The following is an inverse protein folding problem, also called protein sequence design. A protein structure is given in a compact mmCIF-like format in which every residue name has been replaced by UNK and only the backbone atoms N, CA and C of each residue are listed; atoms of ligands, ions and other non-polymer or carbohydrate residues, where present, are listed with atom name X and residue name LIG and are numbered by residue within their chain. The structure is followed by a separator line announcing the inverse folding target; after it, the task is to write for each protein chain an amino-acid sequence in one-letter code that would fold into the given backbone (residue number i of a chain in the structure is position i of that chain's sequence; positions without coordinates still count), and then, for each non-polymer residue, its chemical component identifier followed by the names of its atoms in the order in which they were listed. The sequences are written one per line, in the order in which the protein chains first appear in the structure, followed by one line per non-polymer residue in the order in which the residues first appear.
data_IF_699639745177
#
_entry.id   IF_699639745177
#
_cell.length_a   1.000
_cell.length_b   1.000
_cell.length_c   1.000
_cell.angle_alpha   90.00
_cell.angle_beta   90.00
_cell.angle_gamma   90.00
#
_symmetry.space_group_name_H-M   'P 1'
#
loop_
_entity.id
_entity.type
_entity.pdbx_description
1 polymer ?
#
# COMPACT_ATOMS: atom_id res chain seq x y z
N UNK A 1 -10.02 -22.87 0.91
CA UNK A 1 -10.34 -21.61 0.73
C UNK A 1 -9.12 -20.71 0.01
N UNK A 2 -10.11 -20.55 -1.19
CA UNK A 2 -9.66 -20.00 -2.06
C UNK A 2 -8.75 -18.88 -1.86
N UNK A 3 -7.72 -18.31 -3.08
CA UNK A 3 -6.88 -17.35 -3.01
C UNK A 3 -7.62 -16.64 -3.64
N UNK A 4 -8.04 -15.12 -3.31
CA UNK A 4 -8.90 -14.23 -3.81
C UNK A 4 -7.47 -13.86 -4.87
N UNK A 5 -8.11 -13.46 -5.80
CA UNK A 5 -7.89 -13.39 -7.18
C UNK A 5 -7.38 -11.32 -7.02
N UNK A 6 -6.38 -10.80 -7.06
CA UNK A 6 -6.04 -9.81 -6.50
C UNK A 6 -5.82 -8.64 -8.20
N UNK A 7 -6.64 -8.24 -8.94
CA UNK A 7 -5.60 -7.29 -9.85
C UNK A 7 -5.69 -5.73 -9.42
N UNK A 8 -5.15 -5.19 -10.46
CA UNK A 8 -5.16 -3.62 -10.23
C UNK A 8 -6.51 -2.78 -10.04
N UNK A 9 -7.71 -3.21 -10.55
CA UNK A 9 -8.86 -2.57 -10.29
C UNK A 9 -9.20 -3.20 -8.65
N UNK A 10 -9.40 -4.13 -8.59
CA UNK A 10 -10.02 -4.45 -7.17
C UNK A 10 -8.82 -4.52 -5.82
N UNK A 11 -7.41 -3.91 -6.14
CA UNK A 11 -6.35 -3.33 -5.44
C UNK A 11 -7.02 -2.10 -5.35
N UNK A 12 -7.21 -1.22 -6.55
CA UNK A 12 -7.69 0.20 -6.53
C UNK A 12 -8.81 0.34 -5.86
N UNK A 13 -10.37 -0.53 -5.44
CA UNK A 13 -11.21 -0.33 -5.31
C UNK A 13 -11.37 -0.77 -3.42
N UNK A 14 -10.33 -1.56 -3.58
CA UNK A 14 -9.83 -2.21 -1.80
C UNK A 14 -9.04 -0.76 -1.13
N UNK A 15 -8.25 -0.69 -1.61
CA UNK A 15 -7.53 0.99 -1.52
C UNK A 15 -7.97 2.46 -1.00
N UNK A 16 -9.19 2.53 -2.16
CA UNK A 16 -10.01 3.65 -2.00
C UNK A 16 -10.88 3.80 -0.81
N UNK A 17 -11.63 2.20 -0.37
CA UNK A 17 -12.28 2.01 0.70
C UNK A 17 -11.67 2.28 2.48
N UNK A 18 -10.59 1.11 2.15
CA UNK A 18 -9.82 1.59 3.34
C UNK A 18 -9.20 2.66 3.67
N UNK A 19 -8.71 3.69 2.54
CA UNK A 19 -8.89 5.11 2.92
C UNK A 19 -10.01 5.77 3.42
N UNK A 20 -11.13 5.94 2.85
CA UNK A 20 -12.34 6.16 3.89
C UNK A 20 -12.57 5.93 4.83
N UNK A 21 -12.49 4.48 5.50
CA UNK A 21 -13.00 3.97 6.55
C UNK A 21 -11.59 4.28 7.59
N UNK A 22 -10.08 4.60 7.23
CA UNK A 22 -9.20 5.29 8.16
C UNK A 22 -9.35 6.94 8.37
N UNK A 23 -10.18 7.81 7.33
CA UNK A 23 -10.48 8.80 7.53
C UNK A 23 -11.79 8.79 8.30
N UNK A 24 -12.59 7.96 8.63
CA UNK A 24 -13.71 8.00 9.40
C UNK A 24 -13.36 7.13 10.60
N UNK A 25 -12.28 7.36 11.16
CA UNK A 25 -11.64 6.70 12.40
C UNK A 25 -12.05 5.20 12.65
N UNK A 26 -12.46 4.24 11.83
CA UNK A 26 -12.39 2.89 12.08
C UNK A 26 -11.30 2.33 11.89
N UNK A 27 -10.37 2.83 12.32
CA UNK A 27 -8.39 2.53 12.59
C UNK A 27 -8.08 2.80 13.73
N UNK A 28 -8.43 2.22 15.02
CA UNK A 28 -7.98 2.53 16.47
C UNK A 28 -6.47 2.10 16.56
N UNK A 29 -6.43 0.76 16.18
CA UNK A 29 -5.26 -0.14 16.52
C UNK A 29 -4.20 -0.34 15.30
N UNK A 30 -4.28 0.43 14.60
CA UNK A 30 -3.57 0.69 13.11
C UNK A 30 -3.84 -0.75 12.12
N UNK A 31 -5.30 -0.99 12.63
CA UNK A 31 -5.65 -1.68 11.21
C UNK A 31 -7.30 -1.21 11.27
N UNK A 32 -7.85 -1.75 10.24
CA UNK A 32 -9.53 -1.64 10.70
C UNK A 32 -10.28 -2.45 11.82
N UNK A 33 -11.43 -1.74 12.57
CA UNK A 33 -11.92 -2.59 13.01
C UNK A 33 -13.21 -3.12 12.75
N UNK A 34 -14.11 -3.81 13.82
CA UNK A 34 -14.82 -4.86 13.23
C UNK A 34 -15.95 -4.01 12.23
N UNK A 35 -16.21 -2.34 13.05
CA UNK A 35 -16.80 -1.32 11.70
C UNK A 35 -16.34 -1.11 10.36
N UNK A 36 -15.44 -0.95 10.37
CA UNK A 36 -14.25 -0.63 8.79
C UNK A 36 -14.60 -1.87 8.14
N UNK A 37 -14.35 -3.36 8.82
CA UNK A 37 -13.87 -4.08 8.09
C UNK A 37 -15.50 -4.93 7.66
N UNK A 38 -16.29 -4.66 7.78
CA UNK A 38 -17.72 -4.74 7.41
C UNK A 38 -18.45 -4.39 6.20
N UNK A 39 -18.09 -2.35 6.68
CA UNK A 39 -18.30 -1.47 5.71
C UNK A 39 -17.41 -2.18 4.41
N UNK A 40 -16.11 -2.14 4.70
CA UNK A 40 -14.85 -3.21 3.30
C UNK A 40 -15.67 -3.99 2.72
N UNK A 41 -16.31 -4.97 3.23
CA UNK A 41 -16.99 -6.30 2.84
C UNK A 41 -18.28 -5.65 1.90
N UNK A 42 -19.25 -4.98 2.61
CA UNK A 42 -20.21 -4.34 1.47
C UNK A 42 -20.14 -3.38 0.69
N UNK A 43 -19.13 -2.61 1.00
CA UNK A 43 -18.35 -1.47 -0.28
C UNK A 43 -17.60 -2.30 -1.19
N UNK A 44 -17.04 -3.11 -1.27
CA UNK A 44 -16.11 -4.13 -2.01
C UNK A 44 -17.16 -4.73 -3.06
N UNK A 45 -17.79 -5.51 -2.22
CA UNK A 45 -19.03 -6.44 -3.30
C UNK A 45 -19.75 -5.51 -3.82
N UNK A 46 -20.31 -4.44 -3.24
CA UNK A 46 -21.18 -3.42 -4.17
C UNK A 46 -20.32 -2.72 -5.58
N UNK A 47 -19.02 -2.36 -5.42
CA UNK A 47 -18.69 -1.89 -6.37
C UNK A 47 -17.70 -2.90 -7.37
N UNK A 48 -17.41 -3.87 -7.11
CA UNK A 48 -16.49 -5.19 -7.66
C UNK A 48 -17.48 -6.07 -8.00
N UNK A 49 -18.75 -6.21 -7.15
CA UNK A 49 -19.22 -7.83 -7.74
C UNK A 49 -18.89 -8.76 -7.04
N UNK A 50 -17.59 -8.98 -6.39
CA UNK A 50 -16.26 -9.74 -5.86
C UNK A 50 -17.15 -10.15 -4.32
N UNK A 51 -17.37 -11.26 -3.90
CA UNK A 51 -17.69 -12.07 -2.46
C UNK A 51 -16.48 -12.32 -2.04
N UNK A 52 -15.48 -11.06 -1.42
CA UNK A 52 -14.51 -12.14 -0.45
C UNK A 52 -14.99 -11.55 1.40
N UNK A 53 -14.41 -12.30 1.89
CA UNK A 53 -14.59 -12.85 3.36
C UNK A 53 -13.45 -12.14 3.90
N UNK A 54 -13.84 -11.49 5.14
CA UNK A 54 -12.80 -10.79 6.10
C UNK A 54 -11.54 -10.93 6.20
N UNK A 55 -11.05 -12.70 5.92
CA UNK A 55 -9.61 -13.32 6.34
C UNK A 55 -8.48 -12.70 4.65
N UNK A 56 -9.26 -12.67 3.63
CA UNK A 56 -9.00 -12.25 2.57
C UNK A 56 -8.48 -10.56 2.31
N UNK A 57 -9.75 -10.03 2.71
CA UNK A 57 -9.47 -8.44 3.14
C UNK A 57 -8.34 -8.35 3.86
N UNK A 58 -8.14 -9.14 4.98
CA UNK A 58 -6.81 -8.69 6.00
C UNK A 58 -5.44 -9.03 5.30
N UNK A 59 -6.00 -10.27 4.79
CA UNK A 59 -4.03 -10.61 4.03
C UNK A 59 -3.92 -9.55 3.11
N UNK A 60 -4.60 -9.05 2.25
CA UNK A 60 -4.65 -7.79 1.43
C UNK A 60 -3.91 -6.96 2.27
N UNK A 61 -4.62 -6.36 3.55
CA UNK A 61 -4.11 -5.50 4.15
C UNK A 61 -2.88 -5.63 4.57
N UNK A 62 -2.63 -6.67 5.25
CA UNK A 62 -1.35 -6.81 5.39
C UNK A 62 0.00 -7.27 4.44
N UNK A 63 -0.45 -7.54 3.26
CA UNK A 63 0.49 -7.42 2.18
C UNK A 63 0.68 -5.81 1.72
N UNK A 64 -0.49 -5.29 1.75
CA UNK A 64 -0.02 -3.93 1.05
C UNK A 64 0.60 -3.05 2.10
N UNK A 65 0.56 -3.58 3.58
CA UNK A 65 1.06 -2.98 5.06
C UNK A 65 2.68 -3.21 4.82
N UNK A 66 3.01 -4.30 4.50
CA UNK A 66 4.39 -4.69 4.41
C UNK A 66 4.96 -4.05 2.93
N UNK A 67 4.37 -3.58 2.00
CA UNK A 67 4.99 -3.47 0.54
C UNK A 67 5.39 -1.45 0.67
N UNK A 68 3.89 -1.06 1.32
CA UNK A 68 4.28 0.66 2.20
C UNK A 68 5.62 0.38 2.98
N UNK A 69 5.63 -0.27 3.84
CA UNK A 69 6.65 -0.02 4.85
C UNK A 69 8.01 -0.64 4.24
N UNK A 70 8.23 -1.25 3.47
CA UNK A 70 9.39 -1.61 2.69
C UNK A 70 9.69 -0.27 1.64
N UNK A 71 8.85 0.27 1.28
CA UNK A 71 8.75 1.23 0.23
C UNK A 71 9.23 2.40 1.01
N UNK A 72 8.31 2.65 2.60
CA UNK A 72 8.97 4.27 3.45
C UNK A 72 10.27 3.59 3.79
N UNK A 73 10.82 2.16 3.55
CA UNK A 73 12.36 1.88 4.01
C UNK A 73 12.95 3.06 3.34
N UNK A 74 12.43 2.47 1.40
CA UNK A 74 13.45 3.21 0.61
C UNK A 74 13.13 4.71 0.82
N UNK A 75 12.13 4.98 0.37
CA UNK A 75 11.90 6.71 0.28
C UNK A 75 12.64 7.47 1.73
N UNK A 76 12.93 6.46 2.43
CA UNK A 76 13.84 7.06 4.12
C UNK A 76 15.06 7.18 3.36
N UNK A 77 15.84 5.86 2.89
CA UNK A 77 16.90 6.28 2.59
C UNK A 77 17.26 6.73 1.57
N UNK A 78 16.32 7.58 0.79
CA UNK A 78 16.35 7.86 -0.42
C UNK A 78 16.02 9.89 0.39
N UNK A 79 16.01 9.82 1.40
CA UNK A 79 15.57 11.42 1.56
C UNK A 79 17.20 12.28 1.32
N UNK A 80 18.15 11.74 0.90
CA UNK A 80 19.19 12.29 -0.26
C UNK A 80 19.43 12.34 -1.51
N UNK A 81 18.67 11.40 -1.59
CA UNK A 81 18.36 10.64 -3.62
C UNK A 81 17.17 11.98 -4.05
N UNK A 82 16.49 12.14 -3.35
CA UNK A 82 15.42 12.95 -4.43
C UNK A 82 13.98 12.29 -4.97
N UNK A 83 13.05 11.93 -3.71
CA UNK A 83 11.96 11.61 -4.31
C UNK A 83 11.16 12.59 -5.25
N UNK A 84 10.16 11.89 -5.90
CA UNK A 84 9.43 13.14 -7.10
C UNK A 84 8.21 12.51 -6.82
N UNK A 85 7.82 13.38 -5.97
CA UNK A 85 6.43 13.20 -6.13
C UNK A 85 5.10 13.38 -7.32
N UNK A 86 5.56 14.40 -8.36
CA UNK A 86 4.82 14.19 -9.72
C UNK A 86 4.88 13.34 -10.63
N UNK A 87 5.91 12.60 -10.53
CA UNK A 87 6.28 11.10 -11.16
C UNK A 87 6.40 10.19 -10.29
N UNK A 88 5.90 10.15 -8.90
CA UNK A 88 5.86 9.13 -8.43
C UNK A 88 6.99 8.16 -8.06
N UNK A 89 8.41 8.61 -8.37
CA UNK A 89 9.63 7.97 -8.18
C UNK A 89 10.82 8.52 -7.87
N UNK A 90 11.93 8.17 -7.43
CA UNK A 90 12.96 8.55 -6.63
C UNK A 90 13.58 9.35 -7.57
N UNK A 91 14.16 10.00 -7.96
CA UNK A 91 15.18 10.68 -9.01
C UNK A 91 16.44 10.38 -8.20
N UNK A 92 17.18 9.51 -9.03
CA UNK A 92 18.46 8.88 -8.38
C UNK A 92 19.24 8.46 -9.51
N UNK A 93 20.64 8.97 -9.70
CA UNK A 93 21.52 8.61 -10.98
C UNK A 93 21.49 6.91 -10.61
N UNK A 94 22.41 6.23 -11.86
CA UNK A 94 22.80 4.81 -11.30
C UNK A 94 23.55 4.24 -10.90
N UNK A 95 24.42 4.73 -10.35
CA UNK A 95 25.68 4.98 -9.51
C UNK A 95 24.96 4.46 -7.53
N UNK A 96 24.05 5.16 -7.75
CA UNK A 96 23.20 5.69 -6.27
C UNK A 96 22.44 4.35 -5.81
N UNK A 97 21.94 4.23 -7.20
CA UNK A 97 20.81 2.85 -7.54
C UNK A 97 21.61 1.54 -7.27
N UNK A 98 22.59 1.65 -7.90
CA UNK A 98 23.55 0.55 -7.97
C UNK A 98 24.30 0.24 -6.44
N UNK A 99 24.44 1.46 -6.21
CA UNK A 99 24.94 0.72 -4.71
C UNK A 99 23.83 0.56 -3.49
N UNK A 100 22.41 1.38 -3.55
CA UNK A 100 21.50 0.56 -2.95
C UNK A 100 20.47 -0.72 -2.65
N UNK A 101 21.12 -1.02 -4.32
CA UNK A 101 20.47 -2.00 -4.74
C UNK A 101 21.55 -3.18 -4.36
N UNK A 102 23.09 -2.97 -4.75
CA UNK A 102 24.07 -3.94 -4.05
C UNK A 102 24.24 -4.36 -2.83
N UNK A 103 24.49 -3.74 -1.76
CA UNK A 103 25.23 -3.51 -0.72
C UNK A 103 23.87 -3.76 0.47
N UNK A 104 22.25 -3.22 0.59
CA UNK A 104 21.15 -3.64 1.21
C UNK A 104 20.19 -4.15 0.82
N UNK A 105 19.53 -3.73 -0.63
CA UNK A 105 17.91 -3.99 -0.84
C UNK A 105 18.20 -4.49 -2.41
N UNK A 106 18.14 -5.49 -2.62
CA UNK A 106 18.10 -6.01 -4.24
C UNK A 106 16.58 -6.30 -4.85
N UNK A 107 15.78 -6.07 -3.08
CA UNK A 107 14.10 -6.30 -3.88
C UNK A 107 13.81 -5.08 -4.18
N UNK A 108 13.76 -3.73 -3.95
CA UNK A 108 13.76 -2.59 -4.50
C UNK A 108 13.71 -1.97 -5.89
N UNK A 109 14.61 -2.80 -6.43
CA UNK A 109 14.48 -2.85 -8.04
C UNK A 109 12.93 -2.54 -8.69
N UNK A 110 12.51 -3.17 -7.92
CA UNK A 110 11.25 -2.92 -8.67
C UNK A 110 10.07 -1.22 -8.74
N UNK A 111 10.94 -0.93 -7.80
CA UNK A 111 10.72 0.45 -7.66
C UNK A 111 11.47 1.69 -8.06
N UNK A 112 12.13 1.46 -9.04
CA UNK A 112 13.50 2.01 -10.05
C UNK A 112 12.54 3.02 -10.72
N UNK A 113 11.53 3.02 -11.31
CA UNK A 113 10.88 3.15 -12.23
C UNK A 113 9.31 3.85 -11.82
N UNK A 114 8.87 3.47 -10.63
CA UNK A 114 7.80 3.83 -10.50
C UNK A 114 7.50 3.00 -8.53
N UNK A 115 7.33 4.11 -7.97
CA UNK A 115 6.67 3.42 -6.79
C UNK A 115 5.63 2.70 -6.37
N UNK A 116 4.87 2.19 -5.49
CA UNK A 116 3.88 1.46 -5.29
C UNK A 116 2.27 1.72 -5.91
N UNK A 117 1.34 1.32 -6.61
CA UNK A 117 0.24 1.81 -6.86
C UNK A 117 -0.52 1.70 -5.37
N UNK A 118 -1.51 3.03 -5.93
CA UNK A 118 -2.01 3.28 -4.94
C UNK A 118 -1.39 3.77 -3.49
N UNK A 119 -0.20 4.82 -3.70
CA UNK A 119 0.54 5.21 -2.56
C UNK A 119 0.23 6.38 -1.95
N UNK A 120 -0.96 7.40 -2.48
CA UNK A 120 -1.56 8.21 -1.64
C UNK A 120 -2.38 7.59 -0.77
N UNK A 121 -3.18 6.52 -0.63
CA UNK A 121 -4.45 6.16 -0.43
C UNK A 121 -3.41 5.13 0.58
N UNK A 122 -2.26 4.43 0.63
CA UNK A 122 -1.64 4.08 1.27
C UNK A 122 -1.11 4.98 2.50
N UNK A 123 -0.79 5.89 2.05
CA UNK A 123 -0.42 6.81 2.67
C UNK A 123 -1.22 7.12 4.02
N UNK A 124 -2.34 7.44 3.41
CA UNK A 124 -3.56 7.75 4.76
C UNK A 124 -3.86 6.45 5.49
N UNK A 125 -3.68 5.29 4.90
CA UNK A 125 -4.14 3.60 5.55
C UNK A 125 -3.59 3.07 6.42
N UNK A 126 -2.07 3.79 5.94
CA UNK A 126 -0.60 3.39 7.11
C UNK A 126 0.24 4.14 7.63
N UNK A 127 -0.08 5.76 7.17
CA UNK A 127 0.88 6.41 7.94
C UNK A 127 0.74 6.67 9.09
N UNK A 128 1.37 7.32 9.84
CA UNK A 128 1.00 7.29 12.01
C UNK A 128 -0.22 8.01 11.61
N UNK A 129 -1.14 7.22 11.75
CA UNK A 129 -2.70 7.45 12.81
C UNK A 129 -1.66 8.19 14.57
N UNK A 130 -1.97 9.30 14.75
CA UNK A 130 -1.12 9.79 16.03
C UNK A 130 -1.72 8.71 17.45
#
# INVERSE_FOLDING_TARGET
MEKANWNAEYTRIFCEICKEETEANNRPLGCLDRKGYKNLEEKFFKQSGQKLVKKQLKNKWDLLKKEYTEFMVLKNAASGLGWNDAMSTIVADDDRWNNHLQVKYPKHAKWRTRGPANLKEMDVMFDKAH
#
